data_IF_544363435146
#
_entry.id   IF_544363435146
#
_cell.length_a   1.000
_cell.length_b   1.000
_cell.length_c   1.000
_cell.angle_alpha   90.00
_cell.angle_beta   90.00
_cell.angle_gamma   90.00
#
_symmetry.space_group_name_H-M   'P 1'
#
loop_
_entity.id
_entity.type
_entity.pdbx_description
1 polymer ?
#
# COMPACT_ATOMS: atom_id res chain seq x y z
N UNK A 1 -45.45 -37.00 -120.70
CA UNK A 1 -46.71 -35.92 -120.02
C UNK A 1 -45.34 -35.05 -119.05
N UNK A 2 -45.48 -33.67 -118.79
CA UNK A 2 -45.04 -32.76 -117.95
C UNK A 2 -43.69 -32.94 -117.67
N UNK A 3 -42.96 -31.24 -118.02
CA UNK A 3 -41.87 -30.67 -116.98
C UNK A 3 -42.33 -29.58 -116.01
N UNK A 4 -42.44 -28.87 -115.26
CA UNK A 4 -40.99 -28.22 -115.36
C UNK A 4 -39.60 -29.02 -114.12
N UNK A 5 -38.78 -28.93 -113.93
CA UNK A 5 -37.81 -28.43 -112.67
C UNK A 5 -37.70 -27.69 -111.82
N UNK A 6 -37.33 -27.64 -110.19
CA UNK A 6 -35.85 -27.28 -109.85
C UNK A 6 -35.18 -27.98 -108.82
N UNK A 7 -34.08 -28.01 -108.91
CA UNK A 7 -32.99 -27.56 -109.25
C UNK A 7 -31.63 -27.68 -108.42
N UNK A 8 -31.30 -28.86 -108.79
CA UNK A 8 -29.68 -29.10 -108.09
C UNK A 8 -29.37 -29.52 -106.38
N UNK A 9 -29.14 -30.48 -105.97
CA UNK A 9 -28.07 -30.29 -105.21
C UNK A 9 -26.74 -32.07 -105.26
N UNK A 10 -25.96 -31.81 -105.08
CA UNK A 10 -24.84 -32.34 -104.11
C UNK A 10 -23.96 -33.08 -105.15
N UNK A 11 -22.56 -32.23 -105.13
CA UNK A 11 -21.38 -32.97 -105.84
C UNK A 11 -20.84 -33.09 -103.79
N UNK A 12 -20.75 -34.09 -103.54
CA UNK A 12 -20.26 -34.59 -102.18
C UNK A 12 -17.97 -35.30 -102.50
N UNK A 13 -18.21 -34.11 -101.82
CA UNK A 13 -15.99 -34.46 -101.59
C UNK A 13 -16.05 -34.99 -100.05
N UNK A 14 -14.91 -35.90 -99.72
CA UNK A 14 -14.59 -36.63 -98.91
C UNK A 14 -14.32 -36.18 -97.40
N UNK A 15 -15.75 -35.90 -96.20
CA UNK A 15 -15.48 -35.49 -95.16
C UNK A 15 -14.81 -36.50 -93.62
N UNK A 16 -13.62 -36.01 -93.59
CA UNK A 16 -12.82 -36.61 -92.41
C UNK A 16 -13.66 -36.74 -91.19
N UNK A 17 -13.53 -37.49 -90.19
CA UNK A 17 -14.58 -37.08 -88.70
C UNK A 17 -15.34 -36.13 -88.30
N UNK A 18 -16.14 -35.58 -88.18
CA UNK A 18 -17.11 -34.78 -88.42
C UNK A 18 -16.68 -34.10 -87.28
N UNK A 19 -15.84 -34.35 -86.55
CA UNK A 19 -15.25 -33.58 -84.72
C UNK A 19 -13.45 -33.01 -85.04
N UNK A 20 -13.25 -33.64 -86.24
CA UNK A 20 -11.57 -32.57 -86.28
C UNK A 20 -12.16 -31.79 -88.03
N UNK A 21 -12.92 -31.14 -87.78
CA UNK A 21 -13.17 -30.37 -88.75
C UNK A 21 -12.96 -28.54 -88.31
N UNK A 22 -11.91 -28.88 -88.54
CA UNK A 22 -10.56 -27.05 -88.46
C UNK A 22 -11.28 -26.15 -88.92
N UNK A 23 -12.58 -25.89 -89.77
CA UNK A 23 -13.44 -25.00 -90.50
C UNK A 23 -13.85 -24.35 -89.18
N UNK A 24 -14.81 -25.31 -88.25
CA UNK A 24 -15.28 -24.02 -87.20
C UNK A 24 -14.75 -23.87 -85.80
N UNK A 25 -12.98 -24.11 -86.39
CA UNK A 25 -12.08 -23.65 -84.88
C UNK A 25 -11.96 -22.21 -84.86
N UNK A 26 -11.77 -21.49 -85.81
CA UNK A 26 -11.81 -20.20 -85.28
C UNK A 26 -12.72 -19.06 -85.19
N UNK A 27 -13.93 -19.55 -85.32
CA UNK A 27 -15.38 -19.62 -84.48
C UNK A 27 -15.06 -19.82 -82.75
N UNK A 28 -15.05 -21.03 -82.24
CA UNK A 28 -14.90 -21.28 -81.63
C UNK A 28 -13.59 -20.83 -80.43
N UNK A 29 -12.55 -20.61 -81.11
CA UNK A 29 -11.58 -19.61 -80.43
C UNK A 29 -11.90 -18.05 -80.24
N UNK A 30 -12.30 -17.31 -80.92
CA UNK A 30 -12.64 -16.04 -81.16
C UNK A 30 -13.68 -16.19 -79.95
N UNK A 31 -14.93 -16.73 -79.83
CA UNK A 31 -15.82 -16.75 -78.49
C UNK A 31 -15.26 -17.24 -77.09
N UNK A 32 -14.38 -18.20 -77.25
CA UNK A 32 -13.11 -18.49 -76.44
C UNK A 32 -12.71 -17.35 -75.73
N UNK A 33 -11.87 -16.93 -76.46
CA UNK A 33 -11.24 -15.29 -76.18
C UNK A 33 -12.55 -14.34 -75.61
N UNK A 34 -13.25 -14.37 -76.48
CA UNK A 34 -14.55 -13.04 -75.50
C UNK A 34 -14.72 -13.61 -74.04
N UNK A 35 -14.91 -14.87 -74.04
CA UNK A 35 -15.58 -15.46 -73.14
C UNK A 35 -14.41 -15.06 -71.83
N UNK A 36 -13.63 -15.93 -72.02
CA UNK A 36 -11.55 -15.47 -71.39
C UNK A 36 -11.84 -14.43 -70.85
N UNK A 37 -12.10 -13.45 -71.70
CA UNK A 37 -11.38 -11.88 -71.39
C UNK A 37 -12.46 -11.17 -70.81
N UNK A 38 -14.02 -11.60 -70.93
CA UNK A 38 -15.15 -11.10 -69.82
C UNK A 38 -14.44 -11.99 -68.56
N UNK A 39 -14.70 -13.11 -68.33
CA UNK A 39 -14.24 -13.85 -67.03
C UNK A 39 -12.78 -13.24 -66.08
N UNK A 40 -12.28 -12.87 -66.90
CA UNK A 40 -10.89 -12.19 -65.90
C UNK A 40 -11.04 -10.77 -66.32
N UNK A 41 -12.04 -10.18 -66.54
CA UNK A 41 -12.37 -8.77 -66.21
C UNK A 41 -13.07 -8.97 -64.78
N UNK A 42 -13.97 -9.46 -64.82
CA UNK A 42 -15.16 -9.93 -63.69
C UNK A 42 -14.29 -10.25 -62.16
N UNK A 43 -13.31 -11.21 -62.66
CA UNK A 43 -12.19 -11.59 -61.90
C UNK A 43 -11.56 -10.83 -61.00
N UNK A 44 -10.77 -10.08 -61.94
CA UNK A 44 -9.69 -8.78 -61.69
C UNK A 44 -10.60 -7.56 -61.28
N UNK A 45 -11.51 -7.20 -61.67
CA UNK A 45 -12.10 -6.35 -61.58
C UNK A 45 -13.64 -6.13 -60.17
N UNK A 46 -13.60 -7.75 -59.89
CA UNK A 46 -15.04 -7.70 -58.90
C UNK A 46 -14.64 -8.52 -58.18
N UNK A 47 -13.90 -9.94 -58.37
CA UNK A 47 -14.00 -10.92 -57.21
C UNK A 47 -12.70 -10.85 -56.55
N UNK A 48 -11.31 -10.84 -56.84
CA UNK A 48 -10.20 -10.33 -56.34
C UNK A 48 -10.59 -9.42 -54.95
N UNK A 49 -11.04 -7.91 -55.40
CA UNK A 49 -10.85 -6.87 -54.40
C UNK A 49 -11.98 -7.39 -53.47
N UNK A 50 -12.74 -8.48 -53.80
CA UNK A 50 -13.53 -8.39 -52.80
C UNK A 50 -13.37 -9.42 -51.68
N UNK A 51 -12.57 -10.08 -51.98
CA UNK A 51 -11.15 -10.82 -51.05
C UNK A 51 -10.57 -10.46 -50.32
N UNK A 52 -9.78 -9.72 -51.06
CA UNK A 52 -8.51 -8.82 -50.79
C UNK A 52 -8.95 -7.66 -49.74
N UNK A 53 -10.35 -7.08 -49.58
CA UNK A 53 -10.78 -6.02 -48.81
C UNK A 53 -11.59 -7.40 -47.50
N UNK A 54 -11.68 -8.63 -47.27
CA UNK A 54 -12.15 -9.24 -46.73
C UNK A 54 -10.87 -9.68 -45.29
N UNK A 55 -9.60 -9.78 -46.37
CA UNK A 55 -8.40 -9.97 -45.75
C UNK A 55 -7.65 -9.18 -44.45
N UNK A 56 -7.83 -8.13 -45.70
CA UNK A 56 -7.65 -6.63 -44.75
C UNK A 56 -8.24 -6.35 -43.51
N UNK A 57 -9.47 -6.51 -43.87
CA UNK A 57 -10.20 -6.13 -42.76
C UNK A 57 -10.22 -7.11 -41.22
N UNK A 58 -9.51 -7.82 -41.62
CA UNK A 58 -9.80 -9.28 -40.69
C UNK A 58 -7.90 -8.91 -39.74
N UNK A 59 -6.76 -8.93 -41.24
CA UNK A 59 -5.61 -8.27 -40.45
C UNK A 59 -5.30 -6.98 -39.44
N UNK A 60 -6.51 -6.03 -39.89
CA UNK A 60 -6.71 -4.93 -39.63
C UNK A 60 -7.52 -4.91 -38.21
N UNK A 61 -7.93 -5.26 -38.16
CA UNK A 61 -8.96 -5.76 -36.56
C UNK A 61 -7.87 -6.53 -35.85
N UNK A 62 -7.18 -7.52 -36.11
CA UNK A 62 -6.56 -8.51 -35.61
C UNK A 62 -5.36 -7.33 -34.64
N UNK A 63 -4.58 -7.02 -35.91
CA UNK A 63 -3.36 -5.62 -35.23
C UNK A 63 -4.47 -4.89 -34.42
N UNK A 64 -5.03 -4.18 -34.83
CA UNK A 64 -5.56 -3.25 -33.52
C UNK A 64 -6.08 -4.06 -31.94
N UNK A 65 -6.56 -5.01 -32.45
CA UNK A 65 -6.57 -5.83 -30.98
C UNK A 65 -5.55 -5.99 -30.13
N UNK A 66 -4.80 -6.65 -30.94
CA UNK A 66 -3.18 -6.98 -30.75
C UNK A 66 -2.08 -5.75 -30.16
N UNK A 67 -2.83 -4.10 -30.80
CA UNK A 67 -2.26 -3.01 -30.30
C UNK A 67 -2.84 -2.67 -28.83
N UNK A 68 -3.91 -2.81 -28.93
CA UNK A 68 -5.02 -2.32 -27.49
C UNK A 68 -4.44 -3.86 -26.14
N UNK A 69 -4.21 -5.06 -26.65
CA UNK A 69 -3.85 -5.77 -25.44
C UNK A 69 -2.38 -5.24 -25.29
N UNK A 70 -1.51 -4.83 -26.20
CA UNK A 70 -0.14 -4.34 -25.72
C UNK A 70 -0.14 -3.16 -25.22
N UNK A 71 -1.00 -2.74 -25.07
CA UNK A 71 -1.48 -1.05 -24.61
C UNK A 71 -2.15 -1.34 -22.88
N UNK A 72 -2.58 -2.35 -23.28
CA UNK A 72 -3.69 -2.60 -21.82
C UNK A 72 -2.63 -3.18 -20.92
N UNK A 73 -1.89 -4.10 -21.56
CA UNK A 73 -0.58 -4.85 -20.70
C UNK A 73 0.21 -3.75 -20.04
N UNK A 74 1.49 -2.90 -20.89
CA UNK A 74 1.76 -1.90 -20.63
C UNK A 74 1.55 -0.97 -19.12
N UNK A 75 -0.04 -0.65 -19.73
CA UNK A 75 -0.77 0.22 -18.63
C UNK A 75 -0.93 -0.79 -17.40
N UNK A 76 -1.39 -1.56 -17.61
CA UNK A 76 -1.19 -2.80 -15.92
C UNK A 76 -0.05 -2.59 -15.50
N UNK A 77 1.23 -3.09 -16.13
CA UNK A 77 2.58 -3.26 -15.47
C UNK A 77 2.84 -1.85 -15.01
N UNK A 78 2.53 -0.77 -15.61
CA UNK A 78 2.88 0.84 -15.06
C UNK A 78 2.22 0.78 -13.77
N UNK A 79 0.62 0.24 -13.65
CA UNK A 79 0.12 0.30 -12.31
C UNK A 79 0.46 0.07 -11.36
N UNK A 80 1.02 -1.55 -11.80
CA UNK A 80 1.48 -2.20 -10.68
C UNK A 80 2.77 -1.64 -9.88
N UNK A 81 3.41 -1.01 -11.01
CA UNK A 81 4.76 -0.48 -10.54
C UNK A 81 4.60 0.86 -9.67
N UNK A 82 3.65 1.81 -10.07
CA UNK A 82 2.94 2.78 -9.20
C UNK A 82 2.64 2.09 -8.09
N UNK A 83 1.45 1.33 -7.71
CA UNK A 83 1.21 0.66 -6.69
C UNK A 83 2.00 -0.02 -5.71
N UNK A 84 3.47 -0.41 -6.21
CA UNK A 84 4.18 -1.33 -5.20
C UNK A 84 5.21 -0.55 -4.88
N UNK A 85 5.51 1.05 -5.61
CA UNK A 85 6.10 1.70 -4.99
C UNK A 85 5.56 3.02 -3.95
N UNK A 86 4.37 2.84 -4.45
CA UNK A 86 3.38 3.67 -3.37
C UNK A 86 2.90 2.66 -2.00
N UNK A 87 3.04 1.27 -1.77
CA UNK A 87 3.38 0.66 -1.13
C UNK A 87 4.58 0.72 -0.19
N UNK A 88 5.25 0.28 -0.83
CA UNK A 88 6.86 0.80 -0.30
C UNK A 88 6.97 2.30 0.17
N UNK A 89 6.72 3.50 0.46
CA UNK A 89 6.75 4.62 0.32
C UNK A 89 5.36 4.60 1.87
N UNK A 90 4.13 3.80 1.78
CA UNK A 90 3.35 3.76 2.68
C UNK A 90 3.87 3.06 4.09
N UNK A 91 4.81 1.89 3.56
CA UNK A 91 5.08 0.82 4.71
C UNK A 91 6.61 2.13 5.17
N UNK A 92 7.37 2.62 4.47
CA UNK A 92 8.76 3.21 5.12
C UNK A 92 7.95 4.62 5.86
N UNK A 93 7.44 5.45 5.19
CA UNK A 93 6.19 6.52 6.65
C UNK A 93 5.86 6.06 7.45
N UNK A 94 4.52 4.37 7.21
CA UNK A 94 4.69 3.88 8.74
C UNK A 94 5.49 3.91 9.89
N UNK A 95 6.96 3.16 8.82
CA UNK A 95 7.71 2.97 10.04
C UNK A 95 8.13 3.91 10.43
N UNK A 96 9.01 5.05 9.79
CA UNK A 96 9.71 6.78 10.21
C UNK A 96 8.52 6.96 11.26
N UNK A 97 7.10 6.97 11.04
CA UNK A 97 6.34 7.81 12.20
C UNK A 97 5.76 7.09 13.74
N UNK A 98 6.05 5.40 13.49
CA UNK A 98 6.37 4.74 14.60
C UNK A 98 7.40 4.80 15.48
N UNK A 99 8.69 5.38 14.98
CA UNK A 99 9.79 5.40 15.60
C UNK A 99 10.09 6.90 16.16
N UNK A 100 9.53 7.80 15.21
CA UNK A 100 9.46 9.02 15.96
C UNK A 100 8.09 9.21 16.65
N UNK A 101 7.50 8.30 16.80
CA UNK A 101 5.90 7.99 18.30
C UNK A 101 6.84 7.65 19.37
N UNK A 102 8.05 6.96 18.97
CA UNK A 102 8.59 5.91 19.99
C UNK A 102 9.55 6.89 20.75
N UNK A 103 10.21 7.50 20.26
CA UNK A 103 11.19 8.17 20.63
C UNK A 103 10.75 9.63 21.04
N UNK A 104 9.93 10.42 20.85
CA UNK A 104 9.09 11.27 21.25
C UNK A 104 8.45 10.71 22.72
N UNK A 105 7.90 10.15 22.75
CA UNK A 105 7.07 9.40 23.74
C UNK A 105 8.34 8.85 24.92
N UNK A 106 9.09 8.27 24.18
CA UNK A 106 10.41 7.84 25.36
C UNK A 106 11.11 9.04 25.94
N UNK A 107 11.05 10.27 25.45
CA UNK A 107 11.86 11.85 26.05
C UNK A 107 10.69 12.39 26.56
N UNK A 108 9.23 11.88 26.78
CA UNK A 108 8.41 13.09 27.54
C UNK A 108 8.24 11.47 28.59
N UNK A 109 8.63 10.54 28.37
CA UNK A 109 8.72 9.15 29.78
C UNK A 109 9.93 9.91 30.92
N UNK A 110 11.03 10.09 30.00
CA UNK A 110 12.34 10.40 30.77
C UNK A 110 12.18 11.86 31.59
N UNK A 111 11.53 13.04 30.98
CA UNK A 111 11.15 14.33 31.73
C UNK A 111 10.03 13.53 32.60
N UNK A 112 9.41 13.02 32.44
CA UNK A 112 7.99 12.85 33.24
C UNK A 112 8.70 12.18 34.52
N UNK A 113 9.44 11.24 34.08
CA UNK A 113 9.95 10.63 35.23
C UNK A 113 11.12 11.06 36.37
N UNK A 114 12.14 12.66 35.47
CA UNK A 114 12.84 13.24 36.32
C UNK A 114 11.95 14.42 37.08
N UNK A 115 11.22 14.64 36.78
CA UNK A 115 10.17 14.94 37.41
C UNK A 115 9.68 14.79 38.68
N UNK A 116 8.96 13.92 38.55
CA UNK A 116 8.50 13.43 39.77
C UNK A 116 9.66 12.87 40.62
N UNK A 117 10.87 12.60 40.43
CA UNK A 117 11.70 12.39 41.17
C UNK A 117 12.35 13.45 41.61
N UNK A 118 12.42 14.88 40.94
CA UNK A 118 12.64 15.54 41.80
C UNK A 118 11.70 16.13 43.11
N UNK A 119 10.05 16.06 42.49
CA UNK A 119 9.06 16.00 43.72
C UNK A 119 9.65 15.22 44.62
N UNK A 120 9.82 13.80 43.98
CA UNK A 120 10.18 12.59 45.39
C UNK A 120 11.29 13.47 46.74
N UNK A 121 11.85 13.53 45.84
CA UNK A 121 13.02 14.01 46.44
C UNK A 121 12.66 15.68 47.54
N UNK A 122 11.57 16.46 46.84
CA UNK A 122 11.42 17.47 47.92
C UNK A 122 10.93 16.77 48.77
N UNK A 123 9.52 16.43 48.73
CA UNK A 123 8.91 16.09 49.30
C UNK A 123 9.49 15.11 50.64
N UNK A 124 10.57 13.91 50.09
CA UNK A 124 10.98 13.41 51.05
C UNK A 124 12.21 14.21 51.93
N UNK A 125 13.00 15.50 51.58
CA UNK A 125 13.13 16.43 52.36
C UNK A 125 12.74 17.16 53.67
N UNK A 126 11.25 17.57 52.72
CA UNK A 126 10.07 18.24 53.42
C UNK A 126 10.15 17.37 54.93
N UNK A 127 9.82 15.85 54.49
CA UNK A 127 9.20 15.19 55.95
C UNK A 127 10.39 15.04 56.26
N UNK A 128 11.42 14.59 56.27
CA UNK A 128 12.66 14.58 57.16
C UNK A 128 12.82 15.91 58.05
N UNK A 129 12.70 17.26 57.48
CA UNK A 129 12.87 18.19 58.44
C UNK A 129 11.66 18.18 58.91
N UNK A 130 10.57 17.97 58.78
CA UNK A 130 9.37 17.58 60.30
C UNK A 130 9.15 16.51 60.75
N UNK A 131 10.10 15.57 60.36
CA UNK A 131 9.93 14.69 61.09
C UNK A 131 11.53 14.93 62.69
N UNK A 132 12.10 15.41 62.19
CA UNK A 132 13.68 16.60 62.79
C UNK A 132 12.65 17.03 63.59
N UNK A 133 11.83 18.32 63.41
CA UNK A 133 10.92 19.20 64.31
C UNK A 133 9.78 18.48 66.04
N UNK A 134 9.69 17.64 64.71
CA UNK A 134 9.01 16.20 66.19
C UNK A 134 9.61 15.79 66.85
N UNK A 135 10.62 15.07 65.93
CA UNK A 135 11.87 14.54 67.19
C UNK A 135 12.27 15.72 68.05
N UNK A 136 12.45 16.82 68.30
CA UNK A 136 13.24 17.20 68.84
C UNK A 136 12.01 17.94 69.79
N UNK A 137 10.87 18.34 69.43
CA UNK A 137 9.80 18.79 70.50
C UNK A 137 9.49 17.60 71.51
N UNK A 138 9.37 16.60 70.51
CA UNK A 138 9.16 15.55 71.79
C UNK A 138 10.12 15.20 72.50
N UNK A 139 11.58 15.49 72.54
CA UNK A 139 12.87 15.46 73.39
C UNK A 139 12.42 16.42 74.86
N UNK A 140 12.18 17.60 74.03
CA UNK A 140 12.09 18.55 75.10
C UNK A 140 10.88 18.28 75.73
N UNK A 141 9.75 17.84 75.29
CA UNK A 141 8.45 17.70 76.01
C UNK A 141 8.85 16.50 76.86
N UNK A 142 9.74 15.31 76.65
CA UNK A 142 10.10 14.51 77.42
C UNK A 142 11.11 15.30 78.53
N UNK A 143 11.97 16.04 78.37
CA UNK A 143 12.94 16.68 79.26
C UNK A 143 11.96 17.46 80.39
N UNK A 144 10.78 18.56 79.89
CA UNK A 144 10.22 18.69 81.09
C UNK A 144 9.26 18.34 81.69
N UNK A 145 8.63 16.78 81.46
CA UNK A 145 7.70 15.85 82.16
C UNK A 145 8.88 15.13 83.13
N UNK A 146 9.65 15.11 82.71
CA UNK A 146 11.07 14.29 83.60
C UNK A 146 11.35 15.15 84.68
N UNK A 147 11.31 15.89 84.41
CA UNK A 147 12.22 17.04 85.40
C UNK A 147 11.06 17.45 86.50
N UNK A 148 9.46 17.88 86.04
CA UNK A 148 8.38 17.77 86.71
C UNK A 148 8.48 16.59 87.66
N UNK A 149 8.63 15.64 87.33
CA UNK A 149 7.93 14.09 87.50
C UNK A 149 9.53 13.67 89.22
N UNK A 150 10.50 13.81 88.23
CA UNK A 150 11.64 14.05 89.15
C UNK A 150 11.74 14.89 90.33
N UNK A 151 10.94 16.24 90.00
CA UNK A 151 10.61 17.04 91.31
C UNK A 151 9.34 16.81 92.20
N UNK A 152 8.33 16.17 91.82
CA UNK A 152 7.45 15.51 91.81
C UNK A 152 7.50 14.57 93.57
N UNK A 153 8.63 13.39 92.68
CA UNK A 153 9.29 12.27 93.59
C UNK A 153 9.53 12.62 94.86
N UNK A 154 10.68 13.94 94.47
CA UNK A 154 11.88 14.28 95.50
C UNK A 154 10.98 15.15 96.86
N UNK A 155 9.99 15.84 95.96
CA UNK A 155 8.85 16.78 96.88
C UNK A 155 8.14 15.79 97.62
N UNK A 156 7.83 14.66 97.39
CA UNK A 156 7.39 13.48 98.29
C UNK A 156 8.53 12.40 99.13
N UNK A 157 9.58 13.00 98.90
CA UNK A 157 10.50 12.25 100.59
C UNK A 157 11.11 13.52 101.06
N UNK A 158 11.75 14.38 100.87
CA UNK A 158 12.13 15.63 101.27
C UNK A 158 11.07 17.29 101.15
N UNK A 159 10.38 17.55 101.52
CA UNK A 159 9.21 18.93 101.35
C UNK A 159 10.64 19.99 101.27
N UNK A 160 10.46 20.61 100.19
CA UNK A 160 10.89 22.25 100.04
C UNK A 160 12.87 22.22 99.19
N UNK A 161 13.19 21.11 99.65
CA UNK A 161 14.76 20.80 99.49
C UNK A 161 15.30 21.40 98.58
N UNK A 162 13.90 21.06 96.84
CA UNK A 162 14.66 21.21 95.38
C UNK A 162 13.66 22.19 94.77
N UNK A 163 14.55 23.12 94.15
CA UNK A 163 13.78 24.29 92.88
C UNK A 163 13.90 23.50 91.40
N UNK A 164 12.88 24.22 90.58
CA UNK A 164 12.46 23.76 89.39
C UNK A 164 13.89 23.96 89.19
N UNK A 165 15.10 24.50 89.08
CA UNK A 165 16.12 24.85 88.18
C UNK A 165 16.80 23.72 88.56
N UNK A 166 17.16 22.85 89.62
CA UNK A 166 17.76 21.85 90.04
C UNK A 166 17.37 20.25 89.87
N UNK A 167 16.07 20.62 89.46
CA UNK A 167 15.41 19.16 88.95
C UNK A 167 15.72 19.02 87.38
N UNK A 168 15.65 20.68 86.42
CA UNK A 168 15.65 20.12 85.20
C UNK A 168 17.21 20.02 85.18
N UNK A 169 18.18 20.61 85.84
CA UNK A 169 19.61 20.58 86.00
C UNK A 169 20.45 19.30 85.52
N UNK A 170 19.72 18.48 86.73
CA UNK A 170 19.76 17.28 87.36
C UNK A 170 19.51 16.18 85.42
N UNK A 171 17.95 16.39 85.31
CA UNK A 171 17.87 15.84 83.95
C UNK A 171 18.29 16.41 82.92
N UNK A 172 18.42 17.40 82.82
CA UNK A 172 19.31 17.40 81.25
C UNK A 172 21.03 16.96 81.33
N UNK A 173 21.42 16.61 82.62
CA UNK A 173 22.73 16.23 82.53
C UNK A 173 23.14 15.18 82.51
N UNK A 174 21.99 14.65 82.95
CA UNK A 174 21.43 12.86 82.59
C UNK A 174 21.17 12.74 81.39
N UNK A 175 20.51 13.67 80.55
CA UNK A 175 19.74 13.49 78.91
C UNK A 175 21.16 13.34 78.25
N UNK A 176 22.05 14.71 78.56
CA UNK A 176 23.20 14.95 77.31
C UNK A 176 24.43 14.42 77.66
N UNK A 177 24.65 13.62 78.31
CA UNK A 177 25.60 12.52 79.20
C UNK A 177 25.88 11.23 78.85
#
# INVERSE_FOLDING_TARGET
MAEPAHGGESGAEAIGMPQLDFTTFPSQIFWLLVALTALYFILTRLALPRIVGAIEERHDAIEDDLDRAAEFRRRAEQAEAAYDKALAEAKARAQEIANQTRAEAKADLDKAIAKADAEIAARTAESEKRIGEIRDGAMASVEAVAAETARAIVDSFIPGETTDADARAAVSARLNG
#
